data_IF_999140963703
#
_entry.id   IF_999140963703
#
_cell.length_a   1.000
_cell.length_b   1.000
_cell.length_c   1.000
_cell.angle_alpha   90.00
_cell.angle_beta   90.00
_cell.angle_gamma   90.00
#
_symmetry.space_group_name_H-M   'P 1'
#
loop_
_entity.id
_entity.type
_entity.pdbx_description
1 polymer ?
#
# COMPACT_ATOMS: atom_id res chain seq x y z
N UNK A 1 1.44 -22.47 -18.64
CA UNK A 1 0.71 -22.14 -19.70
C UNK A 1 0.08 -21.05 -19.68
N UNK A 2 0.66 -19.72 -19.01
CA UNK A 2 0.42 -18.53 -19.02
C UNK A 2 -0.22 -17.88 -20.31
N UNK A 3 0.24 -18.13 -21.89
CA UNK A 3 0.33 -17.69 -23.09
C UNK A 3 -1.10 -17.48 -23.53
N UNK A 4 -1.97 -17.52 -22.52
CA UNK A 4 -3.56 -17.21 -23.56
C UNK A 4 -4.66 -17.33 -22.63
N UNK A 5 -3.86 -16.73 -21.54
CA UNK A 5 -5.05 -15.93 -19.99
C UNK A 5 -5.67 -15.03 -20.44
N UNK A 6 -6.70 -14.68 -21.40
CA UNK A 6 -7.87 -13.48 -21.75
C UNK A 6 -8.38 -13.26 -20.20
N UNK A 7 -8.27 -11.96 -19.87
CA UNK A 7 -8.78 -11.76 -18.45
C UNK A 7 -9.90 -10.89 -19.20
N UNK A 8 -11.32 -10.75 -18.56
CA UNK A 8 -12.26 -9.77 -19.07
C UNK A 8 -11.60 -7.98 -18.17
N UNK A 9 -12.06 -7.25 -18.89
CA UNK A 9 -12.42 -6.18 -18.86
C UNK A 9 -12.86 -5.82 -17.18
N UNK A 10 -12.34 -5.08 -16.40
CA UNK A 10 -12.74 -4.96 -14.71
C UNK A 10 -14.24 -4.41 -15.01
N UNK A 11 -15.32 -5.02 -14.70
CA UNK A 11 -16.57 -4.83 -14.90
C UNK A 11 -16.85 -3.59 -14.01
N UNK A 12 -16.19 -3.05 -13.10
CA UNK A 12 -16.60 -1.54 -12.57
C UNK A 12 -15.21 -1.00 -12.27
N UNK A 13 -15.48 0.73 -12.35
CA UNK A 13 -14.10 1.62 -12.50
C UNK A 13 -13.46 1.60 -11.16
N UNK A 14 -14.08 1.50 -9.81
CA UNK A 14 -13.96 1.47 -8.83
C UNK A 14 -13.07 0.28 -7.86
N UNK A 15 -13.34 -0.72 -8.87
CA UNK A 15 -12.24 -1.47 -8.01
C UNK A 15 -11.71 -2.54 -8.90
N UNK A 16 -10.76 -2.06 -10.09
CA UNK A 16 -9.54 -2.53 -10.64
C UNK A 16 -8.32 -3.23 -10.64
N UNK A 17 -7.93 -3.26 -9.36
CA UNK A 17 -6.50 -3.66 -8.84
C UNK A 17 -6.46 -5.14 -8.85
N UNK A 18 -5.49 -4.67 -9.25
CA UNK A 18 -4.38 -6.93 -8.94
C UNK A 18 -3.22 -6.49 -8.40
N UNK A 19 -3.28 -7.00 -7.19
CA UNK A 19 -2.36 -7.18 -6.61
C UNK A 19 -1.19 -8.56 -6.67
N UNK A 20 -0.27 -8.04 -6.75
CA UNK A 20 1.40 -8.72 -7.47
C UNK A 20 1.95 -8.72 -6.42
N UNK A 21 2.35 -10.00 -5.49
CA UNK A 21 2.95 -10.65 -4.82
C UNK A 21 4.22 -11.83 -4.46
N UNK A 22 5.22 -11.80 -4.61
CA UNK A 22 6.39 -12.72 -4.48
C UNK A 22 6.31 -13.80 -3.44
N UNK A 23 5.85 -13.80 -2.50
CA UNK A 23 5.30 -14.32 -1.69
C UNK A 23 4.52 -15.00 -1.18
N UNK A 24 4.36 -16.52 -1.11
CA UNK A 24 3.12 -17.59 -0.93
C UNK A 24 2.49 -17.28 0.37
N UNK A 25 3.02 -16.88 1.11
CA UNK A 25 2.59 -16.98 2.62
C UNK A 25 1.57 -15.44 2.56
N UNK A 26 1.85 -14.82 1.83
CA UNK A 26 0.72 -13.38 1.76
C UNK A 26 -0.20 -13.90 0.97
N UNK A 27 -0.22 -14.98 -0.09
CA UNK A 27 -1.69 -15.31 -1.07
C UNK A 27 -2.04 -16.50 0.20
N UNK A 28 -1.70 -17.37 1.17
CA UNK A 28 -2.05 -18.14 2.24
C UNK A 28 -2.81 -17.10 3.10
N UNK A 29 -2.60 -16.13 3.76
CA UNK A 29 -2.84 -15.58 4.38
C UNK A 29 -4.47 -14.63 3.60
N UNK A 30 -3.88 -14.46 2.91
CA UNK A 30 -4.97 -13.64 1.79
C UNK A 30 -6.32 -14.42 1.61
N UNK A 31 -5.86 -15.69 1.49
CA UNK A 31 -6.92 -16.87 1.35
C UNK A 31 -7.89 -16.87 2.45
N UNK A 32 -7.17 -17.16 3.43
CA UNK A 32 -7.86 -17.28 5.24
C UNK A 32 -8.63 -15.77 5.44
N UNK A 33 -7.79 -15.02 5.18
CA UNK A 33 -8.41 -14.02 6.08
C UNK A 33 -8.92 -12.79 5.86
N UNK A 34 -9.17 -13.03 3.75
CA UNK A 34 -9.74 -11.47 3.55
C UNK A 34 -11.64 -12.04 2.98
N UNK A 35 -12.37 -11.85 3.72
CA UNK A 35 -13.64 -12.10 2.86
C UNK A 35 -13.96 -11.29 1.46
N UNK A 36 -14.45 -12.31 0.21
CA UNK A 36 -15.04 -12.23 -0.61
C UNK A 36 -13.91 -12.17 -1.56
N UNK A 37 -14.08 -11.14 -2.67
CA UNK A 37 -13.89 -11.96 -4.23
C UNK A 37 -11.78 -11.07 -3.98
N UNK A 38 -10.90 -11.42 -3.93
CA UNK A 38 -9.27 -10.98 -4.20
C UNK A 38 -8.77 -11.50 -5.26
N UNK A 39 -8.11 -9.93 -5.70
CA UNK A 39 -7.63 -10.18 -6.72
C UNK A 39 -5.79 -10.08 -6.55
N UNK A 40 -5.52 -11.46 -6.32
CA UNK A 40 -4.28 -11.48 -6.00
C UNK A 40 -3.50 -12.42 -6.78
N UNK A 41 -2.19 -11.99 -7.33
CA UNK A 41 -1.21 -12.95 -8.50
C UNK A 41 0.09 -13.20 -7.21
N UNK A 42 0.55 -14.27 -7.20
CA UNK A 42 1.62 -14.84 -6.74
C UNK A 42 2.75 -15.37 -7.67
N UNK A 43 3.70 -15.12 -7.57
CA UNK A 43 4.69 -15.37 -8.83
C UNK A 43 5.49 -16.17 -8.26
N UNK A 44 5.55 -16.64 -6.65
CA UNK A 44 6.72 -17.41 -6.61
C UNK A 44 8.04 -17.11 -6.28
N UNK A 45 8.45 -16.27 -6.25
CA UNK A 45 10.14 -15.73 -7.19
C UNK A 45 10.32 -14.76 -8.30
N UNK A 46 11.40 -14.99 -8.50
CA UNK A 46 11.40 -14.33 -9.91
C UNK A 46 10.34 -14.70 -11.29
N UNK A 47 10.10 -13.81 -11.46
CA UNK A 47 8.63 -13.57 -12.83
C UNK A 47 9.42 -14.24 -14.33
N UNK A 48 9.27 -15.21 -14.77
CA UNK A 48 9.86 -15.23 -16.10
C UNK A 48 9.46 -14.36 -17.15
N UNK A 49 9.95 -13.65 -17.84
CA UNK A 49 9.37 -12.98 -19.23
C UNK A 49 7.58 -13.12 -19.75
N UNK A 50 7.32 -14.84 -19.81
CA UNK A 50 5.70 -14.93 -19.99
C UNK A 50 4.94 -14.63 -18.98
N UNK A 51 5.49 -14.36 -17.50
CA UNK A 51 4.59 -14.21 -16.32
C UNK A 51 4.83 -12.35 -16.62
N UNK A 52 5.62 -11.73 -16.73
CA UNK A 52 5.61 -9.78 -16.54
C UNK A 52 4.86 -10.04 -18.24
N UNK A 53 4.92 -10.31 -19.57
CA UNK A 53 3.93 -10.41 -20.36
C UNK A 53 2.72 -10.68 -20.06
N UNK A 54 2.61 -11.73 -19.11
CA UNK A 54 0.17 -11.56 -18.42
C UNK A 54 0.37 -10.73 -17.89
N UNK A 55 1.63 -9.61 -16.86
CA UNK A 55 0.83 -8.87 -16.20
C UNK A 55 0.92 -7.41 -16.84
N UNK A 56 1.44 -7.14 -18.07
CA UNK A 56 1.08 -6.17 -19.31
C UNK A 56 -0.18 -6.53 -19.69
N UNK A 57 -0.57 -7.75 -20.09
CA UNK A 57 -2.00 -8.18 -20.82
C UNK A 57 -2.86 -7.97 -19.97
N UNK A 58 -2.75 -8.18 -18.64
CA UNK A 58 -3.67 -7.65 -17.54
C UNK A 58 -3.77 -5.86 -17.77
N UNK A 59 -2.64 -5.15 -17.66
CA UNK A 59 -2.52 -4.14 -17.67
C UNK A 59 -3.57 -3.10 -18.69
N UNK A 60 -2.97 -3.94 -20.03
CA UNK A 60 -3.42 -3.87 -21.21
C UNK A 60 -5.35 -4.15 -21.40
N UNK A 61 -5.73 -4.81 -20.60
CA UNK A 61 -7.29 -4.91 -20.37
C UNK A 61 -7.89 -3.74 -19.27
N UNK A 62 -7.42 -3.06 -19.08
CA UNK A 62 -7.43 -2.03 -18.35
C UNK A 62 -7.86 -2.00 -16.57
N UNK A 63 -7.12 -3.15 -15.99
CA UNK A 63 -6.32 -3.55 -14.68
C UNK A 63 -5.73 -2.45 -14.55
N UNK A 64 -5.34 -2.49 -13.22
CA UNK A 64 -4.24 -1.33 -12.00
C UNK A 64 -3.44 -2.60 -11.40
N UNK A 65 -1.86 -2.44 -11.55
CA UNK A 65 -1.33 -3.50 -11.18
C UNK A 65 -0.75 -2.86 -9.88
N UNK A 66 -0.57 -3.63 -8.62
CA UNK A 66 0.34 -2.84 -7.64
C UNK A 66 1.03 -3.78 -7.33
N UNK A 67 2.42 -3.58 -7.62
CA UNK A 67 3.21 -4.88 -6.98
C UNK A 67 4.07 -4.65 -5.58
N UNK A 68 4.23 -5.46 -5.26
CA UNK A 68 5.32 -6.03 -4.24
C UNK A 68 6.34 -7.17 -4.42
N UNK A 69 7.25 -7.23 -3.33
CA UNK A 69 7.85 -8.32 -2.97
C UNK A 69 8.61 -8.29 -1.77
N UNK A 70 9.38 -9.31 -1.37
CA UNK A 70 10.80 -8.71 -0.01
C UNK A 70 11.78 -7.69 -0.67
N UNK A 71 12.03 -7.29 0.83
CA UNK A 71 13.28 -5.89 0.97
C UNK A 71 14.91 -6.70 0.67
N UNK A 72 14.66 -7.38 -0.35
CA UNK A 72 16.11 -7.63 -1.05
C UNK A 72 16.21 -7.53 -2.08
N UNK A 73 17.63 -8.23 -2.72
CA UNK A 73 18.12 -7.62 -3.92
C UNK A 73 17.17 -8.23 -5.25
N UNK A 74 16.58 -10.04 -5.20
CA UNK A 74 15.73 -9.65 -5.70
C UNK A 74 14.48 -9.80 -5.81
N UNK A 75 13.78 -9.41 -5.01
CA UNK A 75 12.31 -8.68 -4.88
C UNK A 75 12.49 -7.30 -5.76
N UNK A 76 13.93 -6.42 -4.86
CA UNK A 76 13.56 -5.46 -5.83
C UNK A 76 14.04 -5.04 -7.51
N UNK A 77 14.65 -6.14 -7.80
CA UNK A 77 15.16 -6.39 -9.40
C UNK A 77 13.72 -7.33 -9.85
N UNK A 78 12.67 -7.84 -9.31
CA UNK A 78 11.98 -7.96 -9.56
C UNK A 78 10.20 -6.80 -9.69
N UNK A 79 10.06 -5.77 -8.50
CA UNK A 79 9.72 -4.87 -8.62
C UNK A 79 10.44 -4.00 -9.48
N UNK A 80 11.51 -3.29 -9.70
CA UNK A 80 11.67 -3.06 -11.02
C UNK A 80 11.16 -4.03 -13.01
N UNK A 81 11.30 -4.96 -12.48
CA UNK A 81 10.99 -5.68 -13.63
C UNK A 81 9.33 -5.23 -14.25
N UNK A 82 8.70 -5.37 -13.26
CA UNK A 82 7.43 -4.91 -13.23
C UNK A 82 7.14 -3.91 -13.47
N UNK A 83 7.78 -2.77 -13.12
CA UNK A 83 7.51 -1.48 -13.52
C UNK A 83 8.01 -1.12 -14.70
N UNK A 84 8.99 -1.27 -15.03
CA UNK A 84 9.66 -1.42 -16.46
C UNK A 84 8.58 -1.64 -17.86
N UNK A 85 7.37 -3.09 -17.23
CA UNK A 85 6.67 -3.34 -18.09
C UNK A 85 5.48 -3.59 -18.20
N UNK A 86 5.15 -2.49 -16.90
CA UNK A 86 4.10 -1.84 -16.37
C UNK A 86 4.22 -0.44 -16.20
N UNK A 87 4.33 0.82 -16.68
CA UNK A 87 5.05 1.43 -16.15
C UNK A 87 3.91 2.79 -15.23
N UNK A 88 2.52 1.73 -15.84
CA UNK A 88 1.71 2.71 -14.68
C UNK A 88 1.49 1.77 -13.56
N UNK A 89 2.21 0.65 -13.36
CA UNK A 89 1.60 -0.50 -11.78
C UNK A 89 2.35 1.15 -10.76
N UNK A 90 1.91 0.16 -9.79
CA UNK A 90 2.30 1.34 -8.31
C UNK A 90 3.00 0.20 -7.94
N UNK A 91 4.51 0.83 -7.01
CA UNK A 91 4.51 -0.51 -5.78
C UNK A 91 3.43 -0.58 -4.60
N UNK A 92 3.12 -1.39 -3.62
CA UNK A 92 2.16 -1.84 -2.78
C UNK A 92 3.16 -1.97 -1.77
N UNK A 93 3.34 -0.87 -0.86
CA UNK A 93 4.28 -1.04 0.26
C UNK A 93 5.61 -1.66 0.59
N UNK A 94 6.18 -0.58 -0.79
CA UNK A 94 6.94 -0.70 -0.80
C UNK A 94 8.51 0.71 -0.68
N UNK A 95 8.10 0.92 -0.04
CA UNK A 95 9.22 2.26 0.20
C UNK A 95 9.96 1.90 1.40
N UNK A 96 10.53 3.61 1.65
CA UNK A 96 11.62 3.33 2.77
C UNK A 96 11.26 3.46 4.54
N UNK A 97 10.01 3.95 4.19
CA UNK A 97 8.87 3.90 5.66
C UNK A 97 8.29 2.65 5.91
N UNK A 98 8.16 1.61 5.20
CA UNK A 98 7.62 0.42 4.78
C UNK A 98 8.92 -0.81 5.29
N UNK A 99 9.81 -0.68 4.51
CA UNK A 99 11.02 -1.29 4.62
C UNK A 99 11.36 -1.22 6.05
N UNK A 100 11.37 0.09 7.00
CA UNK A 100 11.73 0.55 8.41
C UNK A 100 11.10 -0.29 9.44
N UNK A 101 9.35 -0.12 9.00
CA UNK A 101 8.14 -0.79 9.67
C UNK A 101 8.30 -2.61 9.69
N UNK A 102 9.61 -3.11 8.30
CA UNK A 102 9.19 -4.49 8.33
C UNK A 102 10.69 -4.89 9.10
N UNK A 103 11.49 -3.79 9.47
CA UNK A 103 12.56 -4.15 10.46
C UNK A 103 12.57 -4.40 11.92
N UNK A 104 11.23 -4.24 12.32
CA UNK A 104 10.40 -5.01 13.84
C UNK A 104 10.52 -6.52 13.44
N UNK A 105 11.02 -6.94 14.96
CA UNK A 105 11.68 -8.60 15.40
C UNK A 105 10.52 -9.41 14.48
N UNK A 106 10.60 -9.61 13.54
CA UNK A 106 10.15 -11.33 13.54
C UNK A 106 10.63 -12.43 13.89
N UNK A 107 10.62 -13.70 14.29
CA UNK A 107 10.98 -14.49 14.73
C UNK A 107 12.22 -15.23 14.33
N UNK A 108 12.90 -14.82 12.80
CA UNK A 108 13.58 -14.61 11.79
C UNK A 108 14.95 -14.11 12.00
N UNK A 109 16.54 -14.24 12.68
CA UNK A 109 17.27 -13.35 12.15
C UNK A 109 17.32 -13.29 10.54
N UNK A 110 17.13 -11.90 10.01
CA UNK A 110 17.22 -11.91 8.54
C UNK A 110 18.80 -11.80 8.27
N UNK A 111 19.13 -12.33 7.29
CA UNK A 111 20.45 -12.70 6.21
C UNK A 111 21.70 -11.08 6.41
N UNK A 112 22.34 -11.34 5.88
CA UNK A 112 23.04 -9.90 5.31
C UNK A 112 22.36 -9.69 4.25
N UNK A 113 22.60 -8.44 4.37
CA UNK A 113 21.98 -8.32 2.94
C UNK A 113 23.23 -7.42 2.13
N UNK A 114 23.42 -8.11 0.33
CA UNK A 114 24.31 -8.16 -0.51
C UNK A 114 23.92 -6.45 -0.92
N UNK A 115 24.07 -5.03 0.25
CA UNK A 115 24.35 -3.78 -0.44
C UNK A 115 24.95 -3.29 -1.84
N UNK A 116 25.96 -4.25 -2.70
CA UNK A 116 26.08 -3.74 -4.19
C UNK A 116 24.81 -4.50 -4.98
N UNK A 117 24.37 -5.46 -4.75
CA UNK A 117 22.82 -5.94 -6.05
C UNK A 117 21.78 -5.18 -5.40
N UNK A 118 21.85 -4.41 -4.94
CA UNK A 118 20.12 -3.04 -4.25
C UNK A 118 19.75 -2.67 -5.83
N UNK A 119 20.99 -1.68 -6.54
CA UNK A 119 20.56 -1.09 -7.41
C UNK A 119 19.81 0.10 -7.10
N UNK A 120 19.27 0.68 -7.80
CA UNK A 120 18.38 2.02 -8.07
C UNK A 120 16.71 1.45 -7.46
N UNK A 121 16.45 2.27 -7.06
CA UNK A 121 14.62 2.10 -6.23
C UNK A 121 13.88 3.79 -7.06
N UNK A 122 13.70 3.68 -8.32
CA UNK A 122 13.04 4.78 -8.60
C UNK A 122 11.73 5.52 -8.28
N UNK A 123 11.14 4.46 -7.65
CA UNK A 123 9.96 4.47 -7.09
C UNK A 123 9.84 5.08 -5.74
N UNK A 124 11.26 5.01 -5.19
CA UNK A 124 11.47 5.67 -3.99
C UNK A 124 12.59 5.63 -3.40
N UNK A 125 13.87 6.29 -3.92
CA UNK A 125 15.10 6.65 -4.03
C UNK A 125 15.30 6.63 -2.23
N UNK A 126 14.91 6.78 -1.43
CA UNK A 126 15.54 7.10 -0.22
C UNK A 126 15.24 4.91 0.34
N UNK A 127 14.77 4.41 -0.04
CA UNK A 127 14.75 2.57 0.20
C UNK A 127 15.92 2.28 -0.11
N UNK A 128 16.23 2.16 -1.13
CA UNK A 128 18.16 1.65 -1.04
C UNK A 128 19.04 2.39 -0.01
N UNK A 129 18.73 3.28 -0.08
CA UNK A 129 19.91 3.86 1.08
C UNK A 129 19.37 3.68 2.28
N UNK A 130 18.11 3.53 2.68
CA UNK A 130 17.70 3.21 3.70
C UNK A 130 18.03 1.25 4.42
N UNK A 131 18.12 0.37 2.88
CA UNK A 131 18.40 -0.84 3.39
C UNK A 131 20.01 -0.88 2.91
N UNK A 132 21.02 -0.05 2.89
CA UNK A 132 22.38 -0.44 2.85
C UNK A 132 23.17 0.09 4.01
N UNK A 133 21.97 1.26 4.74
CA UNK A 133 22.49 2.00 6.27
C UNK A 133 22.41 0.66 7.30
N UNK A 134 21.51 -0.36 7.35
CA UNK A 134 20.50 -1.20 8.13
C UNK A 134 22.02 -2.44 7.77
N UNK A 135 21.91 -2.71 6.65
CA UNK A 135 22.74 -4.04 6.02
C UNK A 135 21.85 -5.08 6.21
N UNK A 136 20.37 -4.92 6.35
CA UNK A 136 19.27 -6.52 6.56
C UNK A 136 18.54 -6.30 5.55
N UNK A 137 18.03 -7.64 4.83
CA UNK A 137 17.04 -7.85 4.17
C UNK A 137 15.48 -7.56 4.88
N UNK A 138 14.08 -7.24 4.53
CA UNK A 138 13.45 -7.36 5.58
C UNK A 138 12.27 -8.54 4.59
N UNK A 139 11.13 -9.57 5.08
CA UNK A 139 10.15 -9.73 4.78
C UNK A 139 8.85 -9.65 4.73
N UNK A 140 8.00 -9.91 3.25
CA UNK A 140 6.71 -9.50 2.96
C UNK A 140 5.84 -9.55 4.33
N UNK A 141 5.90 -10.90 5.16
CA UNK A 141 5.82 -11.43 6.14
C UNK A 141 5.21 -9.95 7.52
N UNK A 142 6.09 -9.44 7.58
CA UNK A 142 6.48 -8.24 8.23
C UNK A 142 5.15 -7.44 8.80
N UNK A 143 5.13 -7.50 7.19
CA UNK A 143 3.67 -6.27 6.88
C UNK A 143 2.06 -7.01 6.69
N UNK A 144 1.95 -8.17 6.96
CA UNK A 144 0.96 -8.96 6.48
C UNK A 144 -0.48 -8.51 7.34
N UNK A 145 -0.47 -8.08 8.17
CA UNK A 145 -1.70 -7.42 8.67
C UNK A 145 -1.92 -5.65 7.46
N UNK A 146 -1.19 -5.39 7.39
CA UNK A 146 -1.36 -4.35 6.99
C UNK A 146 -1.52 -4.57 5.18
N UNK A 147 -0.81 -6.01 4.87
CA UNK A 147 -1.71 -6.15 3.42
C UNK A 147 -3.13 -6.89 3.42
N UNK A 148 -2.99 -7.57 4.40
CA UNK A 148 -4.02 -8.47 4.25
C UNK A 148 -5.70 -6.60 4.08
N UNK A 149 -4.99 -5.78 5.24
CA UNK A 149 -6.33 -4.57 5.74
C UNK A 149 -6.29 -3.82 3.58
N UNK A 150 -5.06 -3.69 3.06
CA UNK A 150 -5.20 -3.40 1.62
C UNK A 150 -6.12 -4.21 1.04
N UNK A 151 -5.91 -5.51 0.75
CA UNK A 151 -6.53 -6.74 0.07
C UNK A 151 -7.91 -6.64 0.58
N UNK A 152 -8.64 -6.36 2.13
CA UNK A 152 -10.18 -5.98 2.44
C UNK A 152 -10.69 -4.96 1.48
N UNK A 153 -9.89 -3.91 1.04
CA UNK A 153 -9.75 -3.04 0.85
C UNK A 153 -9.80 -2.56 -0.61
N UNK A 154 -9.34 -4.01 -1.26
CA UNK A 154 -8.90 -3.85 -2.71
C UNK A 154 -8.48 -2.55 -3.00
N UNK A 155 -7.75 -1.85 -2.25
CA UNK A 155 -6.77 -0.37 -2.92
C UNK A 155 -5.44 -0.66 -1.95
N UNK A 156 -4.30 -0.34 -3.33
CA UNK A 156 -3.03 0.09 -2.43
C UNK A 156 -2.88 0.80 -1.73
N UNK A 157 -3.11 1.05 -0.45
CA UNK A 157 -2.70 2.12 0.14
C UNK A 157 -1.35 3.31 -0.03
N UNK A 158 -1.41 4.30 -0.63
CA UNK A 158 -0.17 5.03 -0.15
C UNK A 158 0.44 4.95 0.97
N UNK A 159 1.50 4.68 1.09
CA UNK A 159 2.54 4.73 2.17
C UNK A 159 2.57 6.44 2.26
N UNK A 160 1.95 6.51 3.26
CA UNK A 160 2.36 8.43 3.48
C UNK A 160 4.30 8.82 4.33
N UNK A 161 4.64 9.07 3.11
CA UNK A 161 5.95 9.33 3.95
C UNK A 161 6.01 10.59 4.97
N UNK A 162 6.79 10.01 6.09
CA UNK A 162 6.43 10.48 7.53
C UNK A 162 7.14 12.18 6.92
N UNK A 163 7.50 12.85 6.13
CA UNK A 163 7.67 14.30 5.59
C UNK A 163 6.35 14.89 5.20
N UNK A 164 4.90 14.66 5.34
CA UNK A 164 4.40 15.73 4.67
C UNK A 164 2.76 15.46 5.57
N UNK A 165 3.48 15.44 6.88
CA UNK A 165 1.98 16.20 8.18
C UNK A 165 2.06 17.48 8.04
N UNK A 166 2.16 18.70 7.45
CA UNK A 166 1.84 19.74 7.83
C UNK A 166 0.60 19.51 8.70
N UNK A 167 0.58 19.83 9.91
CA UNK A 167 -0.60 20.19 10.90
C UNK A 167 -1.34 21.31 9.98
N UNK A 168 -2.46 21.43 9.37
CA UNK A 168 -3.11 22.24 9.16
C UNK A 168 -3.97 22.27 10.17
N UNK A 169 -4.36 22.36 11.53
CA UNK A 169 -5.03 22.45 12.67
C UNK A 169 -5.48 24.19 12.78
N UNK A 170 -6.65 24.26 11.57
CA UNK A 170 -7.31 25.14 12.13
C UNK A 170 -8.51 25.01 12.14
N UNK A 171 -9.35 24.19 12.66
CA UNK A 171 -11.26 24.03 12.77
C UNK A 171 -11.89 24.63 13.63
N UNK A 172 -12.59 25.47 14.42
CA UNK A 172 -13.27 26.32 14.69
C UNK A 172 -14.02 25.64 15.29
N UNK A 173 -14.96 24.95 16.82
CA UNK A 173 -15.63 24.62 17.14
C UNK A 173 -16.08 25.17 18.19
N UNK A 174 -17.53 25.94 18.46
CA UNK A 174 -17.58 26.02 20.03
C UNK A 174 -17.86 25.73 21.36
N UNK A 175 -17.91 26.51 21.93
CA UNK A 175 -18.20 26.10 23.98
C UNK A 175 -19.13 26.60 23.70
N UNK A 176 -20.72 25.80 23.47
CA UNK A 176 -22.26 25.96 24.27
C UNK A 176 -21.55 26.11 25.67
N UNK A 177 -21.83 27.23 26.58
CA UNK A 177 -21.97 26.91 27.97
C UNK A 177 -23.58 27.63 27.95
N UNK A 178 -24.44 26.42 28.14
CA UNK A 178 -25.72 26.27 28.53
C UNK A 178 -25.60 26.66 30.06
N UNK A 179 -27.09 27.95 30.17
CA UNK A 179 -28.17 28.10 31.06
C UNK A 179 -29.29 28.52 31.07
N UNK A 180 -30.02 28.04 31.03
CA UNK A 180 -31.88 28.34 30.71
C UNK A 180 -32.36 28.82 32.45
N UNK A 181 -32.53 29.80 32.77
CA UNK A 181 -33.88 30.17 33.69
C UNK A 181 -34.40 30.66 33.01
N UNK A 182 -35.25 30.38 33.58
CA UNK A 182 -36.89 31.03 33.05
C UNK A 182 -36.87 31.47 34.42
N UNK A 183 -37.33 33.10 34.65
CA UNK A 183 -38.40 33.16 36.02
C UNK A 183 -39.04 34.68 35.11
N UNK A 184 -40.17 34.55 35.33
CA UNK A 184 -41.59 35.65 34.80
C UNK A 184 -41.32 36.91 36.05
N UNK A 185 -41.62 38.07 34.82
CA UNK A 185 -42.33 39.32 35.47
C UNK A 185 -42.26 40.43 34.53
N UNK A 186 -43.47 41.08 34.71
CA UNK A 186 -44.02 42.11 33.67
C UNK A 186 -43.36 43.07 33.41
N UNK A 187 -43.16 44.22 32.90
CA UNK A 187 -44.05 45.84 32.44
C UNK A 187 -43.47 46.03 30.88
N UNK A 188 -44.43 47.25 30.46
CA UNK A 188 -45.01 47.98 28.85
C UNK A 188 -44.22 49.29 29.03
N UNK A 189 -43.90 49.89 28.13
CA UNK A 189 -43.01 50.42 27.63
C UNK A 189 -43.06 52.18 28.05
N UNK A 190 -41.97 52.79 27.42
CA UNK A 190 -42.80 53.70 26.29
C UNK A 190 -41.36 54.29 25.15
N UNK A 191 -41.96 54.43 24.42
CA UNK A 191 -41.39 55.46 23.00
C UNK A 191 -40.09 55.94 22.50
N UNK A 192 -39.42 55.78 21.28
CA UNK A 192 -39.47 57.52 20.71
C UNK A 192 -38.96 56.85 19.35
N UNK A 193 -39.80 57.86 18.42
CA UNK A 193 -39.27 57.99 16.96
C UNK A 193 -38.09 57.18 16.08
#
# INVERSE_FOLDING_TARGET
MLHRAVWPAPWHSENRWVFLTENPSVAAAALNGVPGTVRLLCTVGTPSRTELDAVARLAAAGWRIAVRADFDCAGLALVRAVLATVPQAVVWRMTADDYTASLHPAPFEPGVLDADCLGETPWDPALAAAMRASGRPAYEEALIEELLADLRRAYPSPTTPASTLKMCTKATLGLLTGRDETTTAAVRPPWSS
#
